data_IF_762934203314
#
_entry.id   IF_762934203314
#
_cell.length_a   1.000
_cell.length_b   1.000
_cell.length_c   1.000
_cell.angle_alpha   90.00
_cell.angle_beta   90.00
_cell.angle_gamma   90.00
#
_symmetry.space_group_name_H-M   'P 1'
#
loop_
_entity.id
_entity.type
_entity.pdbx_description
1 polymer ?
#
# COMPACT_ATOMS: atom_id res chain seq x y z
N UNK A 1 -3.00 24.23 9.59
CA UNK A 1 -2.76 23.90 8.65
C UNK A 1 -1.06 23.36 8.39
N UNK A 2 -0.76 22.54 8.19
CA UNK A 2 0.44 21.65 7.90
C UNK A 2 1.07 21.80 6.45
N UNK A 3 1.83 22.10 5.96
CA UNK A 3 2.17 22.33 4.68
C UNK A 3 2.93 21.15 4.65
N UNK A 4 2.53 20.40 3.92
CA UNK A 4 3.64 18.81 3.50
C UNK A 4 4.30 19.35 2.43
N UNK A 5 5.81 18.72 2.41
CA UNK A 5 6.31 18.83 1.21
C UNK A 5 6.28 18.03 0.32
N UNK A 6 5.84 18.19 -0.74
CA UNK A 6 5.18 17.18 -1.70
C UNK A 6 6.65 16.37 -2.39
N UNK A 7 7.45 15.51 -1.93
CA UNK A 7 8.24 14.53 -2.96
C UNK A 7 7.66 14.14 -3.68
N UNK A 8 8.34 13.62 -5.23
CA UNK A 8 7.67 12.66 -6.12
C UNK A 8 7.29 11.67 -5.73
N UNK A 9 7.36 10.95 -4.65
CA UNK A 9 7.21 9.55 -4.05
C UNK A 9 6.08 10.18 -3.32
N UNK A 10 5.67 11.10 -2.17
CA UNK A 10 4.55 11.45 -1.68
C UNK A 10 2.97 11.98 -2.91
N UNK A 11 3.68 12.40 -3.95
CA UNK A 11 2.60 13.21 -4.73
C UNK A 11 2.26 11.86 -5.80
N UNK A 12 2.97 10.57 -5.73
CA UNK A 12 2.24 9.31 -6.02
C UNK A 12 1.24 8.86 -5.08
N UNK A 13 1.51 8.56 -3.90
CA UNK A 13 0.75 8.29 -2.85
C UNK A 13 -0.19 8.80 -2.16
N UNK A 14 -0.92 10.51 -2.64
CA UNK A 14 -1.81 11.21 -2.40
C UNK A 14 -2.19 11.08 -3.77
N UNK A 15 -1.57 10.97 -4.97
CA UNK A 15 -2.58 10.46 -5.60
C UNK A 15 -3.22 8.95 -5.79
N UNK A 16 -2.60 7.86 -5.17
CA UNK A 16 -2.97 6.62 -5.37
C UNK A 16 -4.46 6.42 -4.03
N UNK A 17 -3.67 7.31 -3.00
CA UNK A 17 -5.13 7.30 -1.92
C UNK A 17 -6.12 8.18 -2.22
N UNK A 18 -6.53 9.15 -3.43
CA UNK A 18 -7.45 9.74 -3.85
C UNK A 18 -7.94 8.55 -4.70
N UNK A 19 -7.18 8.11 -5.67
CA UNK A 19 -7.92 6.76 -6.30
C UNK A 19 -8.42 5.78 -5.68
N UNK A 20 -8.27 5.27 -4.42
CA UNK A 20 -8.94 4.35 -3.71
C UNK A 20 -10.07 4.80 -3.04
N UNK A 21 -10.13 6.00 -2.75
CA UNK A 21 -11.26 6.76 -2.14
C UNK A 21 -12.41 6.79 -3.45
N UNK A 22 -12.25 7.75 -4.36
CA UNK A 22 -12.64 8.33 -5.05
C UNK A 22 -13.04 7.40 -6.48
N UNK A 23 -12.78 6.24 -6.73
CA UNK A 23 -12.68 5.62 -7.27
C UNK A 23 -13.12 3.94 -7.29
N UNK A 24 -12.28 3.61 -6.28
CA UNK A 24 -12.11 2.08 -5.34
C UNK A 24 -13.30 1.98 -4.87
N UNK A 25 -14.16 3.46 -4.43
CA UNK A 25 -15.29 3.55 -2.97
C UNK A 25 -14.28 3.23 -2.03
N UNK A 26 -12.66 3.17 -2.08
CA UNK A 26 -12.87 2.63 -0.07
C UNK A 26 -13.20 3.76 1.11
N UNK A 27 -13.64 3.46 1.93
CA UNK A 27 -14.06 4.51 3.32
C UNK A 27 -12.77 5.32 3.45
N UNK A 28 -12.18 6.55 3.43
CA UNK A 28 -11.31 7.15 3.92
C UNK A 28 -10.78 7.18 5.41
N UNK A 29 -11.97 6.67 6.41
CA UNK A 29 -11.62 6.51 7.57
C UNK A 29 -11.14 4.80 8.57
N UNK A 30 -10.83 4.58 7.00
CA UNK A 30 -10.62 3.21 7.02
C UNK A 30 -8.93 2.48 6.31
N UNK A 31 -8.53 4.48 5.69
CA UNK A 31 -7.08 3.87 5.39
C UNK A 31 -6.04 4.59 6.21
N UNK A 32 -4.71 4.02 6.21
CA UNK A 32 -4.02 4.64 7.36
C UNK A 32 -3.14 4.99 6.21
N UNK A 33 -2.26 6.64 6.38
CA UNK A 33 -1.39 7.13 5.71
C UNK A 33 -0.27 7.10 6.36
N UNK A 34 0.77 6.65 6.33
CA UNK A 34 2.40 6.96 6.81
C UNK A 34 2.24 5.97 8.19
N UNK A 35 2.18 5.13 8.37
CA UNK A 35 2.20 4.25 9.77
C UNK A 35 3.30 3.51 10.17
N UNK A 36 4.42 4.24 11.50
CA UNK A 36 5.38 3.67 11.70
C UNK A 36 5.06 2.10 12.20
N UNK A 37 5.67 1.00 11.82
CA UNK A 37 5.69 -0.81 12.22
C UNK A 37 7.64 -0.69 12.88
N UNK A 38 6.95 -1.22 14.07
CA UNK A 38 7.94 -1.70 14.69
C UNK A 38 8.35 -2.99 14.48
N UNK A 39 9.60 -3.28 13.53
CA UNK A 39 9.95 -4.55 13.55
C UNK A 39 11.62 -5.03 14.10
N UNK A 40 11.17 -5.50 15.16
CA UNK A 40 12.66 -5.70 16.12
C UNK A 40 12.55 -3.89 16.17
N UNK A 41 14.20 -4.01 16.28
CA UNK A 41 14.77 -2.48 16.70
C UNK A 41 14.78 -1.79 15.48
N UNK A 42 13.87 -1.95 14.66
CA UNK A 42 13.68 -1.17 13.07
C UNK A 42 12.63 -0.89 12.62
N UNK A 43 12.52 1.03 13.39
CA UNK A 43 11.04 1.40 12.40
C UNK A 43 11.01 1.95 10.96
N UNK A 44 10.11 1.08 10.72
CA UNK A 44 9.94 0.81 8.83
C UNK A 44 8.51 1.66 9.10
N UNK A 45 8.45 2.16 7.54
CA UNK A 45 7.31 2.75 6.87
C UNK A 45 6.49 2.34 6.12
N UNK A 46 5.51 1.57 5.95
CA UNK A 46 4.60 1.89 5.04
C UNK A 46 3.69 2.88 4.78
N UNK A 47 3.34 2.86 3.32
CA UNK A 47 2.53 4.15 2.70
C UNK A 47 1.51 4.53 3.11
N UNK A 48 1.02 3.16 2.50
CA UNK A 48 -1.40 2.67 3.01
C UNK A 48 -1.31 1.65 3.41
N UNK A 49 -2.32 1.92 4.25
CA UNK A 49 -2.67 0.58 5.07
C UNK A 49 -4.61 0.70 4.96
N UNK A 50 -5.00 -0.09 4.50
CA UNK A 50 -6.17 0.01 4.54
C UNK A 50 -6.74 -1.15 5.51
N UNK A 51 -7.85 -1.30 6.58
CA UNK A 51 -8.58 -1.72 6.86
C UNK A 51 -10.12 -2.75 6.39
N UNK A 52 -10.31 -3.80 6.54
CA UNK A 52 -11.87 -4.37 6.29
C UNK A 52 -12.80 -3.66 7.38
N UNK A 53 -13.64 -4.15 7.00
CA UNK A 53 -15.03 -3.66 8.06
C UNK A 53 -14.49 -3.87 9.88
N UNK A 54 -13.79 -5.21 9.93
CA UNK A 54 -13.73 -5.79 11.13
C UNK A 54 -12.28 -4.96 11.67
N UNK A 55 -11.89 -3.92 11.13
CA UNK A 55 -10.67 -3.19 11.56
C UNK A 55 -9.83 -4.15 11.35
N UNK A 56 -9.70 -4.86 10.47
CA UNK A 56 -8.21 -5.98 9.92
C UNK A 56 -7.53 -5.28 9.11
N UNK A 57 -6.45 -5.11 9.08
CA UNK A 57 -5.40 -4.95 8.15
C UNK A 57 -5.82 -5.61 7.15
N UNK A 58 -5.85 -5.32 5.82
CA UNK A 58 -6.93 -6.09 4.52
C UNK A 58 -5.90 -5.33 3.57
N UNK A 59 -5.15 -4.71 2.93
CA UNK A 59 -4.45 -4.22 1.78
C UNK A 59 -3.32 -3.28 2.37
N UNK A 60 -2.35 -3.39 1.69
CA UNK A 60 -0.61 -2.49 1.64
C UNK A 60 -0.22 -2.22 0.72
N UNK A 61 -0.31 -0.72 0.53
CA UNK A 61 0.41 -0.50 -0.57
C UNK A 61 2.03 0.23 -0.86
N UNK A 62 2.54 -0.11 -1.21
CA UNK A 62 4.04 0.34 -1.46
C UNK A 62 3.85 1.45 -2.57
N UNK A 63 4.11 2.99 -2.34
CA UNK A 63 4.23 4.04 -3.21
C UNK A 63 5.94 4.05 -3.75
N UNK A 64 6.22 4.25 -5.01
CA UNK A 64 7.52 5.26 -5.19
C UNK A 64 7.56 6.30 -6.31
N UNK A 65 7.69 7.14 -6.60
CA UNK A 65 8.47 8.20 -7.64
C UNK A 65 8.12 7.42 -8.97
N UNK A 66 7.48 8.51 -10.05
CA UNK A 66 7.01 7.58 -10.92
C UNK A 66 8.35 7.52 -11.93
N UNK A 67 9.42 7.80 -12.00
CA UNK A 67 10.94 7.53 -12.29
C UNK A 67 11.26 5.92 -12.01
N UNK A 68 11.18 5.50 -10.93
CA UNK A 68 11.68 4.62 -10.01
C UNK A 68 10.92 2.90 -11.01
N UNK A 69 11.40 2.19 -11.61
CA UNK A 69 10.68 0.87 -11.68
C UNK A 69 10.38 0.42 -10.55
N UNK A 70 9.18 -0.78 -10.74
CA UNK A 70 8.83 -1.56 -10.03
C UNK A 70 9.39 -2.70 -10.09
N UNK A 71 10.57 -3.17 -9.69
CA UNK A 71 11.21 -4.15 -9.77
C UNK A 71 10.77 -5.08 -8.19
N UNK A 72 11.69 -6.38 -8.43
CA UNK A 72 11.96 -7.02 -7.18
C UNK A 72 12.01 -6.48 -6.07
N UNK A 73 12.82 -5.43 -5.91
CA UNK A 73 13.13 -5.38 -4.58
C UNK A 73 12.19 -4.71 -3.62
N UNK A 74 10.97 -3.69 -4.72
CA UNK A 74 10.89 -3.27 -4.24
C UNK A 74 9.45 -3.99 -3.86
N UNK A 75 8.69 -5.36 -4.36
CA UNK A 75 7.95 -6.28 -3.90
C UNK A 75 8.67 -7.15 -2.77
N UNK A 76 9.91 -6.56 -2.82
CA UNK A 76 10.57 -7.70 -1.38
C UNK A 76 10.10 -7.00 0.14
N UNK A 77 10.37 -5.01 -0.35
CA UNK A 77 10.12 -4.49 0.71
C UNK A 77 8.92 -4.64 0.71
N UNK A 78 8.16 -4.83 0.55
CA UNK A 78 6.48 -4.90 1.01
C UNK A 78 6.68 -6.19 1.69
N UNK A 79 6.49 -7.01 1.26
CA UNK A 79 6.88 -8.69 1.68
C UNK A 79 7.17 -8.74 3.14
N UNK A 80 8.34 -7.57 3.46
CA UNK A 80 8.97 -7.27 4.59
C UNK A 80 8.50 -7.12 5.58
N UNK A 81 7.55 -5.97 5.19
CA UNK A 81 6.11 -5.12 5.97
C UNK A 81 5.11 -5.93 6.31
N UNK A 82 4.71 -7.56 5.15
CA UNK A 82 3.69 -8.04 5.30
C UNK A 82 4.33 -9.21 6.28
N UNK A 83 5.19 -9.16 6.85
CA UNK A 83 5.91 -10.39 8.09
C UNK A 83 5.32 -9.63 8.97
N UNK A 84 5.20 -8.38 9.31
CA UNK A 84 4.83 -8.02 10.30
C UNK A 84 3.11 -7.38 10.41
N UNK A 85 3.18 -6.85 9.54
CA UNK A 85 1.39 -6.83 9.62
C UNK A 85 0.60 -7.32 8.32
N UNK A 86 0.94 -8.70 8.44
CA UNK A 86 -0.11 -9.82 7.47
C UNK A 86 -1.41 -8.62 7.28
N UNK A 87 -1.51 -9.11 5.78
CA UNK A 87 -2.80 -8.54 4.71
C UNK A 87 -2.61 -9.61 3.57
N UNK A 88 -3.82 -9.90 3.05
CA UNK A 88 -4.30 -10.86 2.00
C UNK A 88 -3.70 -9.66 0.43
N UNK A 89 -3.97 -8.18 0.77
CA UNK A 89 -3.48 -7.65 -0.89
C UNK A 89 -2.81 -6.91 -0.17
N UNK A 90 -1.43 -7.23 -1.29
CA UNK A 90 -0.33 -6.21 -1.54
C UNK A 90 -0.47 -5.29 -2.88
N UNK A 91 0.11 -4.01 -2.84
CA UNK A 91 0.07 -3.22 -4.34
C UNK A 91 1.33 -2.69 -4.18
N UNK A 92 1.72 -2.67 -5.11
CA UNK A 92 3.45 -1.68 -5.64
C UNK A 92 2.73 -1.15 -6.60
N UNK A 93 3.29 0.42 -6.58
CA UNK A 93 2.77 1.93 -8.04
C UNK A 93 3.90 2.55 -7.71
N UNK A 94 4.02 3.11 -8.49
CA UNK A 94 5.00 4.50 -9.20
C UNK A 94 3.80 5.52 -9.89
N UNK A 95 2.72 5.06 -9.85
CA UNK A 95 2.18 6.00 -10.25
C UNK A 95 1.31 6.10 -11.92
N UNK A 96 2.98 5.66 -12.54
CA UNK A 96 2.45 5.22 -13.71
C UNK A 96 1.93 3.38 -14.06
N UNK A 97 2.54 2.70 -13.44
CA UNK A 97 2.37 1.17 -13.38
C UNK A 97 2.00 0.95 -11.78
N UNK A 98 1.14 -0.13 -11.82
CA UNK A 98 -0.09 -0.65 -10.84
C UNK A 98 0.49 -1.92 -11.28
N UNK A 99 0.81 -2.99 -9.54
CA UNK A 99 0.97 -4.07 -9.61
C UNK A 99 0.30 -4.81 -8.42
N UNK A 100 -1.06 -5.33 -8.22
CA UNK A 100 -1.48 -5.87 -7.04
C UNK A 100 -1.01 -7.57 -7.28
N UNK A 101 -1.26 -8.20 -5.53
CA UNK A 101 -0.99 -9.30 -5.88
C UNK A 101 -1.85 -9.65 -4.49
N UNK A 102 -2.74 -10.99 -4.83
CA UNK A 102 -3.09 -11.80 -3.31
C UNK A 102 -2.17 -12.76 -3.03
N UNK A 103 -2.51 -12.76 -1.90
CA UNK A 103 -1.36 -13.89 -1.05
C UNK A 103 -2.30 -14.61 -0.31
N UNK A 104 -2.25 -15.77 -0.21
CA UNK A 104 -2.63 -16.97 0.35
C UNK A 104 -2.10 -17.98 0.27
N UNK A 105 -2.11 -18.60 1.22
CA UNK A 105 -1.45 -20.26 1.80
C UNK A 105 0.20 -19.94 1.63
N UNK A 106 0.71 -18.30 1.83
CA UNK A 106 2.47 -18.35 1.41
C UNK A 106 2.65 -18.56 0.18
N UNK A 107 1.61 -18.34 -1.14
CA UNK A 107 1.80 -18.05 -2.15
C UNK A 107 0.97 -16.58 -2.83
N UNK A 108 1.72 -15.79 -3.83
CA UNK A 108 1.44 -14.52 -4.30
C UNK A 108 0.83 -15.07 -5.77
N UNK A 109 -0.55 -14.72 -5.91
CA UNK A 109 -0.95 -14.48 -7.20
C UNK A 109 -1.08 -12.83 -7.56
N UNK A 110 -0.89 -12.97 -9.12
CA UNK A 110 -1.27 -11.47 -9.51
C UNK A 110 -2.57 -11.11 -9.58
N UNK A 111 -3.27 -9.79 -9.20
CA UNK A 111 -4.28 -9.28 -9.51
C UNK A 111 -4.46 -8.78 -10.67
N UNK A 112 -5.80 -8.88 -11.55
CA UNK A 112 -5.91 -8.35 -13.02
C UNK A 112 -6.54 -6.88 -12.23
N UNK A 113 -7.22 -6.70 -11.01
CA UNK A 113 -8.10 -5.78 -10.58
C UNK A 113 -8.00 -5.60 -9.36
N UNK A 114 -7.85 -4.35 -8.62
CA UNK A 114 -8.21 -4.28 -7.03
C UNK A 114 -8.96 -5.14 -6.80
N UNK A 115 -9.05 -5.51 -5.37
CA UNK A 115 -10.62 -6.11 -4.57
C UNK A 115 -11.96 -4.97 -4.20
N UNK A 116 -12.98 -5.33 -4.57
CA UNK A 116 -14.05 -4.52 -4.24
C UNK A 116 -14.30 -3.98 -2.58
N UNK A 117 -14.61 -2.83 -2.07
CA UNK A 117 -14.46 -2.99 -0.72
C UNK A 117 -16.14 -3.41 -0.22
N UNK A 118 -15.92 -4.20 -0.03
CA UNK A 118 -17.33 -4.98 0.37
C UNK A 118 -17.75 -5.42 1.90
#
# INVERSE_FOLDING_TARGET
KKWLVLTPEEWVRQHFLQYLVQVQQYPSSFIAVEKTVKLGELNKRFDLLVYDRLHQPWLMVECKAMEVPLTESVLHQILRYNLAIPVPFLVITNGKDCVGYHRSNGRLSLLTELPEYL
#
